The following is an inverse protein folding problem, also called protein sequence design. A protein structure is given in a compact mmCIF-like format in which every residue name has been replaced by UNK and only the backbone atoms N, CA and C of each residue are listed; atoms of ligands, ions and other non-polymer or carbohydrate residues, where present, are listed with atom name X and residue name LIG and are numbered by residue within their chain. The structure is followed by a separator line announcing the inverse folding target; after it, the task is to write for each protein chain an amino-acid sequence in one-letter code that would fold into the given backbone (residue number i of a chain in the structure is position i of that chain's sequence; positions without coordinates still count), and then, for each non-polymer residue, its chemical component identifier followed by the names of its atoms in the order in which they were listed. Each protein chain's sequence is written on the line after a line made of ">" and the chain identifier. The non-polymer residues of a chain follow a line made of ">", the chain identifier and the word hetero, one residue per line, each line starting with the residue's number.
data_IF_462819622862
#
_entry.id   IF_462819622862
#
_cell.length_a   1.000
_cell.length_b   1.000
_cell.length_c   1.000
_cell.angle_alpha   90.00
_cell.angle_beta   90.00
_cell.angle_gamma   90.00
#
_symmetry.space_group_name_H-M   'P 1'
#
loop_
_entity.id
_entity.type
_entity.pdbx_description
1 polymer ?
#
# COMPACT_ATOMS: atom_id res chain seq x y z
N UNK A 1 -16.39 -6.03 1.92
CA UNK A 1 -15.31 -4.90 2.14
C UNK A 1 -14.23 -5.89 1.48
N UNK A 2 -14.16 -6.73 2.45
CA UNK A 2 -12.18 -7.38 1.63
C UNK A 2 -12.18 -7.44 0.54
N UNK A 3 -13.19 -8.07 -0.73
CA UNK A 3 -12.82 -8.06 -2.04
C UNK A 3 -12.67 -7.16 -2.68
N UNK A 4 -13.39 -5.83 -2.18
CA UNK A 4 -13.09 -5.00 -3.07
C UNK A 4 -11.63 -3.88 -3.11
N UNK A 5 -11.44 -4.04 -1.50
CA UNK A 5 -10.03 -3.44 -1.11
C UNK A 5 -8.91 -4.34 -2.09
N UNK A 6 -9.23 -5.70 -1.98
CA UNK A 6 -7.95 -6.43 -3.02
C UNK A 6 -8.10 -6.20 -4.46
N UNK A 7 -9.45 -6.05 -4.95
CA UNK A 7 -9.73 -5.48 -6.63
C UNK A 7 -9.04 -4.21 -6.49
N UNK A 8 -8.42 -3.23 -5.52
CA UNK A 8 -8.00 -2.02 -5.25
C UNK A 8 -6.58 -1.80 -5.14
N UNK A 9 -6.09 -2.79 -4.10
CA UNK A 9 -4.97 -3.33 -4.83
C UNK A 9 -3.89 -3.70 -5.86
N UNK A 10 -4.92 -4.54 -6.63
CA UNK A 10 -4.60 -4.95 -7.13
C UNK A 10 -4.41 -4.12 -8.43
N UNK A 11 -5.61 -2.99 -9.01
CA UNK A 11 -5.32 -2.06 -9.90
C UNK A 11 -4.18 -0.91 -9.38
N UNK A 12 -3.86 -0.54 -8.41
CA UNK A 12 -2.93 0.39 -7.70
C UNK A 12 -1.84 -0.14 -8.13
N UNK A 13 -1.34 -1.53 -8.13
CA UNK A 13 -0.03 -2.38 -8.39
C UNK A 13 -0.21 -3.07 -9.81
N UNK A 14 -1.40 -3.13 -10.85
CA UNK A 14 -0.98 -2.78 -12.16
C UNK A 14 -0.80 -1.19 -12.60
N UNK A 15 -1.17 -0.37 -12.03
CA UNK A 15 -0.49 0.97 -12.87
C UNK A 15 0.53 1.42 -12.55
N UNK A 16 0.97 1.01 -11.03
CA UNK A 16 2.86 0.85 -11.01
C UNK A 16 3.85 0.07 -11.81
N UNK A 17 3.15 -1.11 -12.25
CA UNK A 17 3.74 -2.09 -13.42
C UNK A 17 3.78 -1.37 -14.29
N UNK A 18 2.65 -0.85 -15.24
CA UNK A 18 2.60 -0.57 -16.41
C UNK A 18 3.74 1.07 -16.04
N UNK A 19 3.61 1.65 -15.58
CA UNK A 19 4.77 2.91 -15.55
C UNK A 19 5.86 2.35 -15.47
N UNK A 20 6.29 1.21 -14.68
CA UNK A 20 7.81 0.60 -14.69
C UNK A 20 8.36 0.01 -15.87
N UNK A 21 7.15 -0.48 -17.00
CA UNK A 21 7.48 -0.99 -17.91
C UNK A 21 8.03 0.15 -18.84
N UNK A 22 7.20 1.51 -18.65
CA UNK A 22 7.30 2.44 -19.35
C UNK A 22 8.95 3.76 -19.47
N UNK A 23 9.60 2.94 -18.37
CA UNK A 23 10.83 3.58 -17.60
C UNK A 23 12.21 2.21 -17.72
N UNK A 24 11.87 1.16 -18.56
CA UNK A 24 12.12 0.16 -18.56
C UNK A 24 13.52 0.84 -19.18
N UNK A 25 15.02 0.03 -19.02
CA UNK A 25 15.91 0.52 -19.87
C UNK A 25 16.62 2.00 -19.45
N UNK A 26 15.98 3.09 -18.94
CA UNK A 26 16.60 4.01 -18.29
C UNK A 26 17.40 3.82 -17.50
N UNK A 27 18.53 4.66 -16.76
CA UNK A 27 19.27 4.81 -15.61
C UNK A 27 18.72 4.66 -14.63
N UNK A 28 18.92 3.74 -13.24
CA UNK A 28 18.67 4.49 -12.28
C UNK A 28 18.24 5.10 -11.84
N UNK A 29 19.02 6.53 -11.67
CA UNK A 29 18.56 7.80 -11.27
C UNK A 29 17.79 8.53 -12.00
N UNK A 30 17.50 8.26 -13.26
CA UNK A 30 16.44 8.95 -14.31
C UNK A 30 15.39 8.37 -14.56
N UNK A 31 15.08 7.62 -13.46
CA UNK A 31 13.70 6.52 -13.41
C UNK A 31 12.58 7.30 -12.30
N UNK A 32 11.41 7.64 -12.95
CA UNK A 32 10.49 8.78 -11.86
C UNK A 32 9.41 7.78 -11.62
N UNK A 33 9.69 5.86 -12.15
CA UNK A 33 8.63 5.58 -11.35
C UNK A 33 8.62 4.97 -9.83
N UNK A 34 7.73 4.77 -9.36
CA UNK A 34 7.66 3.86 -8.24
C UNK A 34 8.63 2.68 -8.36
N UNK A 35 9.61 2.79 -7.11
CA UNK A 35 10.50 1.43 -6.95
C UNK A 35 9.68 0.45 -6.53
N UNK A 36 10.05 -0.31 -6.77
CA UNK A 36 9.20 -2.21 -6.47
C UNK A 36 8.85 -2.17 -4.85
N UNK A 37 7.91 -3.05 -4.99
CA UNK A 37 7.71 -3.13 -3.88
C UNK A 37 8.90 -3.95 -2.92
N UNK A 38 9.24 -3.00 -1.40
CA UNK A 38 9.92 -3.72 -0.43
C UNK A 38 9.14 -4.92 -0.29
N UNK A 39 9.79 -6.53 -0.75
CA UNK A 39 9.11 -7.64 -0.63
C UNK A 39 9.76 -8.16 0.98
N UNK A 40 9.41 -8.55 2.05
CA UNK A 40 9.76 -9.26 3.33
C UNK A 40 10.57 -7.91 4.27
N UNK A 41 10.20 -7.11 3.89
CA UNK A 41 10.30 -6.02 4.92
C UNK A 41 9.47 -6.01 6.09
N UNK A 42 10.00 -6.21 7.57
CA UNK A 42 8.99 -5.91 8.43
C UNK A 42 8.60 -4.59 8.49
N UNK A 43 7.04 -4.73 8.56
CA UNK A 43 6.93 -3.39 8.44
C UNK A 43 5.91 -3.21 10.03
N UNK A 44 6.83 -2.11 10.75
CA UNK A 44 6.62 -2.14 12.22
C UNK A 44 5.46 -1.00 12.80
N UNK A 45 4.99 -0.76 14.27
CA UNK A 45 3.45 0.05 14.52
C UNK A 45 2.53 -0.32 13.87
N UNK A 46 2.44 -1.14 13.75
CA UNK A 46 1.02 -2.01 13.36
C UNK A 46 -0.24 -1.58 14.62
N UNK A 47 0.41 -2.00 15.65
CA UNK A 47 -0.53 -1.96 16.89
C UNK A 47 -0.83 -0.55 17.40
N UNK A 48 0.03 0.63 16.81
CA UNK A 48 -0.14 2.07 17.21
C UNK A 48 -0.88 2.47 16.34
N UNK A 49 -0.72 2.36 14.38
CA UNK A 49 -1.22 2.61 13.47
C UNK A 49 -3.01 1.68 13.94
N UNK A 50 -3.23 1.46 14.32
CA UNK A 50 -4.43 -0.06 14.79
C UNK A 50 -5.14 0.89 15.79
N UNK A 51 -4.62 1.28 16.63
CA UNK A 51 -5.02 2.35 17.45
C UNK A 51 -5.59 3.29 17.40
N UNK A 52 -4.48 4.25 16.72
CA UNK A 52 -4.83 5.72 15.99
C UNK A 52 -6.34 5.56 15.00
N UNK A 53 -6.28 4.07 14.10
CA UNK A 53 -7.47 3.92 13.57
C UNK A 53 -8.97 3.96 14.53
N UNK A 54 -8.78 2.95 15.48
CA UNK A 54 -10.03 2.64 16.45
C UNK A 54 -10.61 3.95 16.90
N UNK A 55 -9.54 4.88 17.54
CA UNK A 55 -9.50 6.10 18.57
C UNK A 55 -10.61 6.94 17.02
N UNK A 56 -9.56 7.26 15.87
CA UNK A 56 -10.59 8.10 14.52
C UNK A 56 -11.73 8.09 13.93
N UNK A 57 -12.14 6.54 13.82
CA UNK A 57 -13.20 5.87 13.65
C UNK A 57 -13.76 4.67 14.46
N UNK A 58 -14.31 5.45 15.37
CA UNK A 58 -14.70 4.12 16.33
C UNK A 58 -15.79 3.45 16.25
N UNK A 59 -17.06 4.11 15.39
CA UNK A 59 -18.22 3.66 14.82
C UNK A 59 -17.64 2.59 13.69
N UNK A 60 -16.90 2.11 12.90
CA UNK A 60 -16.25 1.08 12.26
C UNK A 60 -15.56 -0.17 12.91
N UNK A 61 -15.49 -0.03 14.52
CA UNK A 61 -14.56 -1.16 15.23
C UNK A 61 -15.12 -1.00 16.35
N UNK A 62 -16.57 -1.43 16.17
CA UNK A 62 -17.34 -2.31 17.97
C UNK A 62 -16.73 -3.04 18.90
N UNK A 63 -16.53 -2.88 19.92
CA UNK A 63 -15.94 -3.97 20.83
C UNK A 63 -14.47 -3.34 21.00
N UNK A 64 -14.25 -3.17 20.17
CA UNK A 64 -12.27 -2.54 20.34
C UNK A 64 -12.08 -1.60 21.49
N UNK A 65 -13.30 -1.15 21.69
CA UNK A 65 -12.77 0.01 23.09
C UNK A 65 -13.38 -0.61 24.61
#
# INVERSE_FOLDING_TARGET
>A
MVKLLWLAILDIEEKRAAERAKQAGKAAGERLSSPRLIEGHVTTGWREAYGEMVARWPERFPGQL
#
